data_IF_897300316147
#
_entry.id   IF_897300316147
#
_cell.length_a   1.000
_cell.length_b   1.000
_cell.length_c   1.000
_cell.angle_alpha   90.00
_cell.angle_beta   90.00
_cell.angle_gamma   90.00
#
_symmetry.space_group_name_H-M   'P 1'
#
loop_
_entity.id
_entity.type
_entity.pdbx_description
1 polymer ?
#
# COMPACT_ATOMS: atom_id res chain seq x y z
N UNK A 1 26.87 12.31 25.12
CA UNK A 1 25.39 12.41 25.75
C UNK A 1 24.26 12.40 24.26
N UNK A 2 23.53 11.67 24.37
CA UNK A 2 22.18 11.46 23.58
C UNK A 2 21.22 12.59 23.66
N UNK A 3 20.99 13.16 22.60
CA UNK A 3 20.27 14.53 22.24
C UNK A 3 18.63 13.84 22.12
N UNK A 4 18.12 14.33 23.37
CA UNK A 4 16.70 14.20 23.55
C UNK A 4 15.88 14.16 22.10
N UNK A 5 14.94 13.94 21.80
CA UNK A 5 14.29 13.84 20.44
C UNK A 5 13.51 14.73 20.36
N UNK A 6 13.78 16.16 19.75
CA UNK A 6 12.75 16.89 19.71
C UNK A 6 11.34 16.71 19.52
N UNK A 7 10.36 16.85 20.01
CA UNK A 7 9.01 16.40 19.71
C UNK A 7 8.11 17.47 18.89
N UNK A 8 8.68 18.15 18.08
CA UNK A 8 8.46 18.83 16.79
C UNK A 8 9.76 18.55 15.78
N UNK A 9 8.86 18.91 14.58
CA UNK A 9 9.53 18.46 13.50
C UNK A 9 10.49 19.68 13.05
N UNK A 10 11.54 19.34 12.59
CA UNK A 10 12.53 20.29 12.29
C UNK A 10 12.20 21.01 11.03
N UNK A 11 12.71 22.69 11.44
CA UNK A 11 11.53 23.55 10.18
C UNK A 11 12.62 23.06 8.90
N UNK A 12 12.19 23.27 7.50
CA UNK A 12 12.93 22.84 6.42
C UNK A 12 13.99 24.42 6.44
N UNK A 13 13.57 25.63 6.40
CA UNK A 13 14.38 27.03 6.38
C UNK A 13 15.70 26.77 7.59
N UNK A 14 15.70 26.08 8.28
CA UNK A 14 17.00 25.35 9.44
C UNK A 14 17.83 24.37 8.53
N UNK A 15 16.91 22.98 8.47
CA UNK A 15 17.91 22.11 8.00
C UNK A 15 18.53 22.58 6.48
N UNK A 16 18.13 23.09 6.14
CA UNK A 16 18.83 23.85 4.41
C UNK A 16 20.19 24.97 4.78
N UNK A 17 20.32 25.09 5.97
CA UNK A 17 21.71 26.00 6.64
C UNK A 17 22.55 24.58 7.20
N UNK A 18 22.25 23.79 7.45
CA UNK A 18 23.03 22.84 8.10
C UNK A 18 24.29 21.71 7.71
N UNK A 19 24.02 22.22 6.69
CA UNK A 19 24.50 20.93 5.10
C UNK A 19 24.71 19.39 5.61
N UNK A 20 23.44 19.07 6.44
CA UNK A 20 24.00 17.83 6.91
C UNK A 20 22.67 17.32 5.93
N UNK A 21 22.95 16.25 4.74
CA UNK A 21 22.47 15.34 3.36
C UNK A 21 23.24 14.15 3.61
N UNK A 22 21.79 13.28 3.41
CA UNK A 22 22.74 11.76 3.25
C UNK A 22 22.18 11.35 2.16
N UNK A 23 23.18 10.38 1.61
CA UNK A 23 22.84 9.96 0.16
C UNK A 23 21.67 8.50 0.31
N UNK A 24 20.75 8.41 -0.60
CA UNK A 24 20.21 7.09 -0.39
C UNK A 24 20.06 6.40 -1.56
N UNK A 25 20.76 5.17 -1.66
CA UNK A 25 20.39 4.55 -3.05
C UNK A 25 19.60 3.47 -2.44
N UNK A 26 18.05 3.70 -3.81
CA UNK A 26 17.02 2.65 -4.22
C UNK A 26 17.26 1.76 -5.17
N UNK A 27 17.09 0.68 -4.93
CA UNK A 27 16.62 -0.64 -5.95
C UNK A 27 17.94 -0.78 -6.66
N UNK A 28 17.74 -1.58 -7.31
CA UNK A 28 18.93 -2.41 -8.14
C UNK A 28 19.93 -1.32 -8.85
N UNK A 29 19.23 -0.13 -9.11
CA UNK A 29 19.37 0.23 -10.14
C UNK A 29 20.38 2.31 -9.65
N UNK A 30 20.38 1.80 -8.36
CA UNK A 30 20.69 2.57 -7.56
C UNK A 30 20.26 4.32 -7.75
N UNK A 31 19.16 4.30 -7.62
CA UNK A 31 18.27 5.32 -7.80
C UNK A 31 18.77 6.33 -6.33
N UNK A 32 19.79 7.40 -7.46
CA UNK A 32 20.17 8.13 -5.74
C UNK A 32 19.46 9.96 -5.43
N UNK A 33 19.15 9.59 -3.82
CA UNK A 33 18.01 10.81 -3.49
C UNK A 33 19.36 11.40 -2.25
N UNK A 34 19.06 12.54 -2.46
CA UNK A 34 20.25 13.55 -1.14
C UNK A 34 19.00 14.15 -0.32
N UNK A 35 19.07 13.55 0.61
CA UNK A 35 17.94 13.96 1.66
C UNK A 35 18.45 14.84 3.01
N UNK A 36 18.05 15.33 3.59
CA UNK A 36 18.48 16.20 4.98
C UNK A 36 18.42 15.08 6.09
N UNK A 37 19.55 14.72 7.25
CA UNK A 37 19.57 13.72 7.91
C UNK A 37 18.72 13.93 9.37
N UNK A 38 18.18 15.27 9.03
CA UNK A 38 17.24 15.89 10.03
C UNK A 38 15.85 15.05 10.04
N UNK A 39 15.73 15.38 8.92
CA UNK A 39 14.37 14.64 8.47
C UNK A 39 13.73 13.01 8.96
N UNK A 40 15.21 12.51 7.97
CA UNK A 40 15.30 11.03 8.15
C UNK A 40 15.02 10.36 9.72
N UNK A 41 15.99 10.92 10.66
CA UNK A 41 16.02 10.56 12.07
C UNK A 41 15.06 10.81 12.67
N UNK A 42 14.33 12.03 12.16
CA UNK A 42 13.16 12.50 12.96
C UNK A 42 11.86 11.77 12.54
N UNK A 43 11.39 11.30 11.38
CA UNK A 43 10.18 10.37 10.55
C UNK A 43 10.52 9.24 10.49
N UNK A 44 11.69 8.47 10.64
CA UNK A 44 12.02 6.78 10.19
C UNK A 44 12.92 6.21 11.82
N UNK A 45 12.14 5.41 12.23
CA UNK A 45 12.87 4.56 12.98
C UNK A 45 14.36 3.92 12.64
N UNK A 46 13.88 3.52 11.31
CA UNK A 46 15.44 3.11 10.23
C UNK A 46 16.61 3.72 10.27
N UNK A 47 16.07 5.08 9.86
CA UNK A 47 17.52 5.91 9.48
C UNK A 47 17.65 6.63 10.80
N UNK A 48 17.07 6.55 12.01
CA UNK A 48 17.41 7.36 13.45
C UNK A 48 18.73 6.25 13.72
N UNK A 49 17.63 4.80 13.80
CA UNK A 49 18.93 3.70 14.16
C UNK A 49 20.35 3.62 13.33
N UNK A 50 20.15 3.79 11.68
CA UNK A 50 21.23 3.73 11.06
C UNK A 50 22.30 4.87 11.27
N UNK A 51 21.76 5.83 11.54
CA UNK A 51 22.76 7.36 11.36
C UNK A 51 23.01 7.31 12.63
N UNK A 52 22.83 7.22 13.56
CA UNK A 52 22.86 7.66 15.10
C UNK A 52 23.45 6.49 16.02
N UNK A 53 23.44 5.37 15.54
CA UNK A 53 24.51 4.24 15.62
C UNK A 53 25.97 3.81 15.74
N UNK A 54 26.70 2.97 15.89
CA UNK A 54 27.92 2.99 15.65
C UNK A 54 28.07 2.25 14.16
N UNK A 55 26.94 2.48 13.48
CA UNK A 55 26.74 1.74 12.29
C UNK A 55 28.05 2.45 10.57
N UNK A 56 27.79 3.77 11.14
CA UNK A 56 28.47 4.67 10.52
C UNK A 56 30.07 5.40 10.64
N UNK A 57 30.28 4.42 10.90
CA UNK A 57 32.21 4.44 11.04
C UNK A 57 32.57 4.69 9.72
N UNK A 58 32.11 4.94 8.59
CA UNK A 58 32.70 4.91 7.36
C UNK A 58 32.12 6.29 6.82
N UNK A 59 33.25 7.26 6.26
CA UNK A 59 33.03 8.45 6.08
C UNK A 59 31.78 8.89 5.13
N UNK A 60 31.30 8.09 4.63
CA UNK A 60 30.91 8.04 3.16
C UNK A 60 29.35 8.63 2.98
N UNK A 61 28.65 8.72 4.36
CA UNK A 61 27.15 9.52 4.51
C UNK A 61 26.31 9.09 3.67
N UNK A 62 25.95 7.61 3.08
CA UNK A 62 25.39 6.12 1.92
C UNK A 62 24.71 5.67 2.79
N UNK A 63 23.58 5.38 2.35
CA UNK A 63 22.61 4.49 3.19
C UNK A 63 22.32 3.59 1.40
N UNK A 64 22.36 2.38 1.43
CA UNK A 64 21.90 1.47 0.13
C UNK A 64 21.23 0.89 0.49
N UNK A 65 19.78 0.37 -0.31
CA UNK A 65 18.71 -0.46 0.11
C UNK A 65 18.17 -0.94 -1.65
N UNK A 66 18.70 -2.00 -1.89
CA UNK A 66 19.06 -2.66 -3.07
C UNK A 66 17.37 -3.28 -3.35
N UNK A 67 16.46 -4.13 -2.42
CA UNK A 67 15.72 -4.65 -2.47
C UNK A 67 14.49 -3.67 -2.38
N UNK A 68 14.28 -2.36 -2.83
CA UNK A 68 13.46 -1.25 -2.66
C UNK A 68 12.79 -0.31 -3.89
N UNK A 69 11.78 -0.77 -4.27
CA UNK A 69 11.67 0.10 -5.78
C UNK A 69 11.50 1.51 -5.04
N UNK A 70 12.15 2.34 -6.10
CA UNK A 70 11.97 4.04 -6.55
C UNK A 70 10.62 4.21 -5.83
N UNK A 71 9.27 4.18 -6.49
CA UNK A 71 8.34 4.41 -6.80
C UNK A 71 7.87 4.61 -5.47
N UNK A 72 7.06 3.95 -4.48
CA UNK A 72 6.93 3.62 -3.18
C UNK A 72 7.80 4.66 -2.08
N UNK A 73 9.75 4.22 -2.46
CA UNK A 73 10.50 5.36 -2.04
C UNK A 73 9.85 7.24 -2.11
N UNK A 74 9.53 7.59 -3.06
CA UNK A 74 9.39 8.44 -3.97
C UNK A 74 8.30 9.50 -2.76
N UNK A 75 7.05 8.65 -2.22
CA UNK A 75 6.18 9.24 -1.56
C UNK A 75 6.62 9.29 -0.32
N UNK A 76 7.35 8.42 0.38
CA UNK A 76 8.42 8.76 1.37
C UNK A 76 8.55 10.11 1.49
N UNK A 77 9.93 10.35 0.29
CA UNK A 77 10.33 11.77 0.35
C UNK A 77 9.40 12.54 0.19
N UNK A 78 8.36 12.53 -0.66
CA UNK A 78 7.46 13.63 -1.02
C UNK A 78 6.79 14.28 0.19
N UNK A 79 6.37 12.84 1.25
CA UNK A 79 5.68 13.63 2.43
C UNK A 79 6.64 13.79 3.55
N UNK A 80 7.73 13.38 3.68
CA UNK A 80 9.07 13.50 4.27
C UNK A 80 9.38 15.07 4.31
N UNK A 81 9.09 15.78 3.18
CA UNK A 81 9.51 17.02 2.95
C UNK A 81 8.06 17.89 2.70
N UNK A 82 6.64 17.49 2.38
CA UNK A 82 5.97 18.66 2.08
C UNK A 82 4.73 18.01 3.37
N UNK A 83 5.18 17.22 4.38
CA UNK A 83 3.57 16.45 5.05
C UNK A 83 2.79 15.82 4.44
N UNK A 84 2.41 16.03 3.20
CA UNK A 84 1.01 15.40 2.43
C UNK A 84 1.73 14.33 1.56
N UNK A 85 0.78 13.41 0.98
CA UNK A 85 1.14 12.68 0.42
C UNK A 85 0.95 13.25 -0.83
N UNK A 86 1.30 12.54 -2.14
CA UNK A 86 1.54 12.75 -3.74
C UNK A 86 0.49 12.50 -4.51
N UNK A 87 -0.17 11.69 -4.06
CA UNK A 87 -1.80 10.97 -4.40
C UNK A 87 -3.12 12.23 -4.39
N UNK A 88 -3.38 13.46 -5.00
CA UNK A 88 -4.45 14.37 -4.89
C UNK A 88 -5.45 13.18 -5.77
N UNK A 89 -6.69 13.65 -4.88
CA UNK A 89 -7.88 13.22 -5.44
C UNK A 89 -8.50 13.86 -6.90
N UNK A 90 -8.94 13.16 -7.86
CA UNK A 90 -9.35 13.99 -9.28
C UNK A 90 -10.04 14.94 -9.00
N UNK A 91 -9.66 15.74 -9.17
CA UNK A 91 -10.41 17.49 -9.47
C UNK A 91 -9.37 18.74 -10.20
N UNK A 92 -8.58 18.49 -10.40
CA UNK A 92 -7.48 19.66 -11.02
C UNK A 92 -6.72 18.54 -12.13
N UNK A 93 -6.97 17.58 -12.45
CA UNK A 93 -6.39 17.05 -14.14
C UNK A 93 -5.03 16.68 -14.01
N UNK A 94 -4.09 16.88 -13.17
CA UNK A 94 -2.64 16.07 -13.07
C UNK A 94 -2.67 15.12 -11.79
N UNK A 95 -2.58 13.95 -11.99
CA UNK A 95 -1.61 13.47 -10.79
C UNK A 95 -0.35 13.50 -11.01
N UNK A 96 -0.29 14.28 -9.31
CA UNK A 96 1.05 14.91 -9.13
C UNK A 96 1.90 13.48 -8.47
N UNK A 97 2.14 12.63 -9.29
CA UNK A 97 3.18 11.71 -9.28
C UNK A 97 4.35 11.88 -10.10
N UNK A 98 5.66 12.33 -9.38
CA UNK A 98 6.74 13.05 -9.67
C UNK A 98 7.06 11.97 -11.23
N UNK A 99 7.28 13.09 -12.56
CA UNK A 99 7.35 13.31 -13.73
C UNK A 99 7.52 11.59 -14.10
N UNK A 100 8.66 10.78 -13.49
CA UNK A 100 9.43 9.39 -13.99
C UNK A 100 8.43 8.79 -13.79
N UNK A 101 7.56 8.39 -13.42
CA UNK A 101 6.59 7.50 -13.19
C UNK A 101 4.94 7.59 -14.18
N UNK A 102 4.97 9.04 -14.32
CA UNK A 102 3.44 9.52 -15.17
C UNK A 102 3.11 8.49 -15.85
N UNK A 103 2.11 7.90 -15.60
CA UNK A 103 1.46 7.12 -15.90
C UNK A 103 1.10 7.38 -17.71
N UNK A 104 1.35 6.91 -18.55
CA UNK A 104 0.47 7.24 -20.11
C UNK A 104 -0.39 6.73 -20.58
N UNK A 105 -1.43 5.67 -19.09
CA UNK A 105 -2.70 5.57 -19.33
C UNK A 105 -3.57 5.85 -18.97
N UNK A 106 -5.12 6.13 -19.56
CA UNK A 106 -6.03 6.38 -19.57
C UNK A 106 -7.11 5.47 -18.44
N UNK A 107 -7.85 5.79 -18.01
CA UNK A 107 -9.02 4.98 -17.54
C UNK A 107 -8.52 3.86 -16.06
N UNK A 108 -8.69 2.56 -16.45
CA UNK A 108 -8.76 1.54 -15.45
C UNK A 108 -7.01 1.03 -15.13
N UNK A 109 -6.69 1.89 -16.07
CA UNK A 109 -4.58 0.71 -15.85
C UNK A 109 -4.20 2.30 -14.83
N UNK A 110 -4.37 3.13 -14.73
CA UNK A 110 -3.76 4.08 -13.75
C UNK A 110 -4.94 3.95 -12.50
N UNK A 111 -5.89 3.67 -12.40
CA UNK A 111 -6.47 3.20 -11.44
C UNK A 111 -6.12 2.26 -10.55
N UNK A 112 -5.71 1.00 -10.98
CA UNK A 112 -5.14 -0.23 -10.49
C UNK A 112 -3.24 0.38 -10.27
N UNK A 113 -2.92 0.76 -10.88
CA UNK A 113 -1.50 1.08 -10.53
C UNK A 113 -1.11 2.20 -9.18
N UNK A 114 -2.03 3.42 -9.14
CA UNK A 114 -1.86 4.38 -8.39
C UNK A 114 -2.01 3.35 -7.18
N UNK A 115 -3.46 2.08 -6.93
CA UNK A 115 -3.63 1.70 -6.36
C UNK A 115 -2.63 0.93 -5.61
N UNK A 116 -2.21 0.12 -6.58
CA UNK A 116 -0.74 -0.79 -6.21
C UNK A 116 0.08 -0.22 -5.61
N UNK A 117 1.03 1.26 -6.26
CA UNK A 117 1.61 1.84 -5.55
C UNK A 117 1.20 2.14 -4.27
N UNK A 118 0.23 3.01 -3.66
CA UNK A 118 -0.09 3.05 -2.37
C UNK A 118 -0.32 2.07 -1.36
N UNK A 119 -0.39 0.65 -2.03
CA UNK A 119 -0.14 -0.16 -1.16
C UNK A 119 1.63 -0.65 -0.95
N UNK A 120 1.99 -0.73 -2.04
CA UNK A 120 3.76 -0.64 -1.62
C UNK A 120 4.38 0.28 -0.98
N UNK A 121 3.67 2.00 -1.00
CA UNK A 121 4.34 2.69 -0.30
C UNK A 121 4.18 2.23 1.32
N UNK A 122 2.69 1.96 1.54
CA UNK A 122 2.42 1.83 2.83
C UNK A 122 3.33 0.51 3.76
N UNK A 123 3.98 -0.54 2.62
CA UNK A 123 4.63 -1.62 3.15
C UNK A 123 6.26 -1.04 3.41
N UNK A 124 6.63 0.17 2.11
CA UNK A 124 7.48 0.75 2.47
C UNK A 124 8.03 1.94 3.45
N UNK A 125 7.04 2.93 3.94
CA UNK A 125 6.38 2.73 4.93
C UNK A 125 6.44 2.58 6.59
N UNK A 126 6.20 1.05 6.41
CA UNK A 126 6.17 0.34 7.46
C UNK A 126 7.32 -0.17 7.90
N UNK A 127 8.09 -0.76 6.78
CA UNK A 127 9.78 -1.08 6.69
C UNK A 127 10.77 -0.16 6.81
N UNK A 128 10.68 1.18 6.76
CA UNK A 128 10.94 2.32 7.23
C UNK A 128 10.69 2.49 8.77
N UNK A 129 9.31 2.11 9.75
CA UNK A 129 9.29 2.57 10.94
C UNK A 129 8.80 4.24 11.02
N UNK A 130 8.19 4.36 9.39
CA UNK A 130 7.13 5.44 9.41
C UNK A 130 6.05 5.85 9.62
N UNK A 131 5.67 5.51 11.01
CA UNK A 131 3.82 5.03 11.40
C UNK A 131 3.39 6.35 11.26
N UNK A 132 3.89 7.93 10.82
CA UNK A 132 2.88 8.82 10.93
C UNK A 132 2.31 8.69 9.15
N UNK A 133 3.53 8.08 8.06
CA UNK A 133 3.46 7.90 6.78
C UNK A 133 2.07 6.86 6.86
N UNK A 134 2.57 5.72 7.48
CA UNK A 134 1.54 4.57 7.28
C UNK A 134 0.14 5.15 7.95
N UNK A 135 0.06 5.63 8.63
CA UNK A 135 -0.64 6.05 9.23
C UNK A 135 -2.02 7.26 8.14
N UNK A 136 -1.18 7.85 7.33
CA UNK A 136 -1.78 9.09 6.54
C UNK A 136 -2.09 8.14 5.00
N UNK A 137 -1.11 7.01 4.76
CA UNK A 137 -1.47 6.57 3.48
C UNK A 137 -2.72 5.67 3.99
N UNK A 138 -2.92 4.64 5.23
CA UNK A 138 -4.01 3.83 5.25
C UNK A 138 -5.26 4.42 4.90
N UNK A 139 -5.12 5.91 5.79
CA UNK A 139 -6.67 6.49 5.75
C UNK A 139 -6.90 7.22 4.23
N UNK A 140 -5.77 7.66 3.58
CA UNK A 140 -5.99 7.62 2.26
C UNK A 140 -6.10 6.62 1.95
N UNK A 141 -6.01 5.78 1.38
CA UNK A 141 -6.24 4.28 0.92
C UNK A 141 -7.74 4.28 0.79
N UNK A 142 -7.91 4.17 2.34
CA UNK A 142 -9.64 3.83 2.59
C UNK A 142 -10.00 4.77 1.93
N UNK A 143 -9.97 6.01 2.24
CA UNK A 143 -11.12 7.13 1.69
C UNK A 143 -11.78 7.06 0.37
N UNK A 144 -10.01 6.94 -0.52
CA UNK A 144 -10.02 6.65 -1.97
C UNK A 144 -10.76 5.34 -2.65
N UNK A 145 -10.80 4.32 -1.61
CA UNK A 145 -11.22 3.17 -2.02
C UNK A 145 -12.35 2.17 -1.23
N UNK A 146 -13.32 3.03 -0.44
CA UNK A 146 -14.67 2.24 0.05
C UNK A 146 -15.57 1.75 -0.08
N UNK A 147 -15.63 2.41 -1.86
CA UNK A 147 -16.88 2.56 -2.66
C UNK A 147 -16.85 1.34 -4.04
N UNK A 148 -15.88 0.54 -3.58
CA UNK A 148 -15.24 -0.43 -4.76
C UNK A 148 -14.87 -1.49 -4.11
N UNK A 149 -14.71 -2.80 -5.07
CA UNK A 149 -14.54 -4.06 -4.91
C UNK A 149 -12.87 -3.54 -5.00
N UNK A 150 -12.37 -4.23 -4.29
CA UNK A 150 -10.37 -4.51 -4.29
C UNK A 150 -9.91 -5.02 -5.68
N UNK A 151 -8.95 -4.17 -6.01
CA UNK A 151 -8.27 -5.21 -7.27
C UNK A 151 -7.49 -6.01 -7.11
N UNK A 152 -7.75 -7.35 -7.28
CA UNK A 152 -6.68 -8.74 -7.38
C UNK A 152 -5.73 -8.64 -6.89
N UNK A 153 -4.93 -7.73 -7.67
CA UNK A 153 -3.20 -7.46 -8.27
C UNK A 153 -3.24 -6.75 -6.69
N UNK A 154 -3.58 -5.77 -6.59
CA UNK A 154 -3.72 -5.21 -4.88
C UNK A 154 -3.42 -6.35 -3.24
N UNK A 155 -4.71 -7.03 -4.23
CA UNK A 155 -5.12 -8.01 -2.85
C UNK A 155 -3.79 -9.13 -2.59
N UNK A 156 -3.44 -9.70 -3.97
CA UNK A 156 -2.25 -10.38 -3.94
C UNK A 156 -1.41 -9.93 -3.32
N UNK A 157 -0.94 -9.49 -3.65
CA UNK A 157 0.44 -7.90 -3.05
C UNK A 157 0.31 -7.84 -1.91
N UNK A 158 -0.69 -7.31 -1.36
CA UNK A 158 -1.04 -6.85 0.24
C UNK A 158 -0.95 -7.68 1.06
N UNK A 159 -1.46 -9.15 0.88
CA UNK A 159 -1.13 -10.24 1.51
C UNK A 159 -0.06 -11.11 1.49
N UNK A 160 0.80 -10.85 0.74
CA UNK A 160 1.83 -11.45 0.45
C UNK A 160 3.31 -10.26 1.54
N UNK A 161 2.97 -9.28 1.66
CA UNK A 161 3.99 -8.18 2.40
C UNK A 161 3.48 -7.84 3.30
N UNK A 162 1.94 -7.46 3.74
CA UNK A 162 1.51 -6.96 5.32
C UNK A 162 1.45 -8.24 6.17
N UNK A 163 1.63 -7.84 7.26
CA UNK A 163 1.62 -8.40 8.60
C UNK A 163 0.05 -8.81 8.91
N UNK A 164 -0.43 -9.77 9.07
CA UNK A 164 -2.29 -9.98 9.33
C UNK A 164 -3.07 -9.64 9.96
N UNK A 165 -2.55 -8.94 11.27
CA UNK A 165 -2.99 -7.99 12.03
C UNK A 165 -3.39 -6.27 11.28
N UNK A 166 -3.16 -6.37 10.28
CA UNK A 166 -3.01 -5.03 9.70
C UNK A 166 -4.38 -4.72 9.10
N UNK A 167 -5.15 -3.43 9.84
CA UNK A 167 -6.79 -3.58 9.26
C UNK A 167 -6.80 -3.19 8.38
N UNK A 168 -5.95 -3.02 7.13
CA UNK A 168 -5.88 -2.54 5.60
C UNK A 168 -6.38 -4.11 5.07
N UNK A 169 -6.26 -4.88 5.94
CA UNK A 169 -6.34 -6.58 4.66
C UNK A 169 -7.39 -6.80 5.05
N UNK A 170 -8.04 -6.22 6.31
CA UNK A 170 -9.60 -6.53 6.42
C UNK A 170 -10.41 -5.83 5.96
N UNK A 171 -10.08 -4.31 5.28
CA UNK A 171 -10.84 -3.49 4.49
C UNK A 171 -11.20 -4.02 3.29
N UNK A 172 -10.03 -4.52 2.85
CA UNK A 172 -9.85 -5.18 1.38
C UNK A 172 -11.30 -6.69 1.58
N UNK A 173 -11.51 -7.42 2.27
CA UNK A 173 -11.84 -8.28 3.10
C UNK A 173 -13.30 -7.70 2.75
N UNK A 174 -13.74 -6.96 3.20
CA UNK A 174 -14.71 -6.24 3.49
C UNK A 174 -15.49 -5.51 2.14
N UNK A 175 -14.41 -4.70 1.69
CA UNK A 175 -15.26 -4.11 0.16
C UNK A 175 -15.09 -5.24 -0.61
N UNK A 176 -14.73 -6.69 -0.77
CA UNK A 176 -14.97 -7.47 -1.75
C UNK A 176 -16.27 -8.19 -1.48
N UNK A 177 -16.94 -8.45 -0.19
CA UNK A 177 -17.87 -9.16 0.32
C UNK A 177 -18.96 -7.96 -0.16
N UNK A 178 -18.63 -7.04 -0.17
CA UNK A 178 -20.04 -5.36 -0.44
C UNK A 178 -19.55 -5.15 -1.90
N UNK A 179 -19.20 -5.17 -2.55
CA UNK A 179 -18.85 -4.51 -3.96
C UNK A 179 -18.50 -5.67 -4.94
N UNK A 180 -18.20 -6.70 -4.46
CA UNK A 180 -17.82 -7.65 -5.71
C UNK A 180 -18.96 -8.51 -6.34
N UNK A 181 -18.58 -7.89 -7.95
CA UNK A 181 -19.61 -9.20 -8.74
C UNK A 181 -19.11 -9.71 -9.68
N UNK A 182 -19.52 -10.34 -10.49
CA UNK A 182 -18.94 -11.41 -11.79
C UNK A 182 -18.90 -10.11 -12.61
N UNK A 183 -20.04 -9.69 -12.86
CA UNK A 183 -19.73 -8.28 -13.82
C UNK A 183 -18.66 -7.19 -13.60
N UNK A 184 -18.34 -7.00 -12.26
CA UNK A 184 -17.32 -6.34 -11.79
C UNK A 184 -15.99 -6.51 -12.78
N UNK A 185 -15.65 -8.17 -12.41
CA UNK A 185 -14.45 -8.35 -12.70
C UNK A 185 -14.42 -8.20 -14.56
N UNK A 186 -15.58 -8.85 -15.20
CA UNK A 186 -15.42 -8.98 -16.35
C UNK A 186 -15.25 -7.23 -16.77
N UNK A 187 -15.55 -6.35 -16.32
CA UNK A 187 -15.29 -4.75 -17.05
C UNK A 187 -13.75 -4.35 -16.36
N UNK A 188 -12.97 -4.81 -15.60
CA UNK A 188 -11.61 -4.44 -15.83
C UNK A 188 -10.50 -5.46 -16.55
N UNK A 189 -10.02 -4.93 -17.17
CA UNK A 189 -9.10 -6.26 -18.08
C UNK A 189 -8.18 -6.55 -16.96
N UNK A 190 -8.42 -7.97 -17.43
CA UNK A 190 -6.97 -9.03 -16.75
C UNK A 190 -7.29 -9.65 -15.22
N UNK A 191 -7.92 -9.29 -14.78
CA UNK A 191 -8.32 -9.45 -13.33
C UNK A 191 -8.88 -10.15 -12.88
N UNK A 192 -10.15 -10.89 -13.79
CA UNK A 192 -11.15 -12.11 -13.95
C UNK A 192 -9.73 -13.28 -14.08
N UNK A 193 -8.73 -12.98 -14.48
CA UNK A 193 -7.65 -13.99 -15.11
C UNK A 193 -6.63 -14.58 -13.43
N UNK A 194 -6.84 -13.29 -12.66
CA UNK A 194 -6.13 -13.68 -11.41
C UNK A 194 -6.96 -14.27 -10.05
N UNK A 195 -8.21 -14.63 -10.55
CA UNK A 195 -8.78 -14.93 -9.38
C UNK A 195 -8.12 -16.73 -8.98
N UNK A 196 -7.59 -17.55 -9.63
CA UNK A 196 -7.32 -18.55 -9.48
C UNK A 196 -5.86 -18.31 -8.58
N UNK A 197 -5.12 -16.92 -8.59
CA UNK A 197 -4.10 -16.40 -7.53
C UNK A 197 -4.24 -16.09 -6.64
N UNK A 198 -5.46 -15.64 -5.97
CA UNK A 198 -6.06 -15.50 -4.84
C UNK A 198 -5.77 -15.76 -3.55
N UNK A 199 -5.19 -15.21 -2.65
CA UNK A 199 -4.39 -15.55 -1.65
C UNK A 199 -5.26 -16.32 -0.12
N UNK A 200 -4.95 -17.46 -0.28
CA UNK A 200 -5.60 -18.41 0.92
C UNK A 200 -6.43 -17.86 2.15
N UNK A 201 -5.66 -16.81 2.53
CA UNK A 201 -5.89 -16.10 3.77
C UNK A 201 -7.18 -15.19 3.25
N UNK A 202 -6.99 -14.28 2.06
CA UNK A 202 -7.65 -13.64 1.57
C UNK A 202 -9.47 -14.44 1.65
N UNK A 203 -9.56 -15.59 1.15
CA UNK A 203 -10.70 -16.14 0.16
C UNK A 203 -10.94 -16.79 1.90
N UNK A 204 -10.13 -17.11 2.44
CA UNK A 204 -10.87 -17.41 3.72
C UNK A 204 -11.45 -16.52 4.65
N UNK A 205 -11.17 -15.28 4.48
CA UNK A 205 -11.03 -14.05 5.36
C UNK A 205 -12.86 -13.87 4.56
N UNK A 206 -12.66 -13.44 3.22
CA UNK A 206 -13.82 -13.43 2.57
C UNK A 206 -15.05 -14.73 3.06
N UNK A 207 -14.83 -16.28 2.86
CA UNK A 207 -15.85 -16.74 3.34
C UNK A 207 -16.41 -16.66 5.00
N UNK A 208 -15.24 -16.24 5.82
CA UNK A 208 -15.92 -16.01 6.81
C UNK A 208 -17.07 -14.56 7.42
N UNK A 209 -16.06 -13.87 6.73
CA UNK A 209 -16.78 -12.35 6.65
C UNK A 209 -18.41 -12.48 5.85
N UNK A 210 -18.44 -13.14 4.68
CA UNK A 210 -19.59 -13.90 4.08
C UNK A 210 -20.82 -13.99 4.98
N UNK A 211 -20.20 -15.64 6.05
CA UNK A 211 -21.07 -15.93 7.23
C UNK A 211 -21.86 -14.74 7.86
N UNK A 212 -20.49 -13.98 8.41
CA UNK A 212 -21.30 -12.97 9.63
C UNK A 212 -22.32 -11.79 8.87
N UNK A 213 -21.88 -11.72 7.56
CA UNK A 213 -23.06 -10.99 6.71
C UNK A 213 -24.42 -11.20 6.34
N UNK A 214 -24.31 -12.70 6.30
CA UNK A 214 -25.57 -13.46 6.13
C UNK A 214 -26.34 -13.76 7.46
N UNK A 215 -25.54 -13.59 8.64
CA UNK A 215 -26.93 -13.42 9.76
C UNK A 215 -27.51 -12.25 9.68
N UNK A 216 -27.65 -11.30 8.88
CA UNK A 216 -28.13 -10.11 8.82
C UNK A 216 -29.59 -10.22 7.47
N UNK A 217 -29.37 -11.45 6.70
CA UNK A 217 -30.27 -11.67 6.12
C UNK A 217 -32.03 -12.51 6.46
N UNK A 218 -32.98 -12.18 5.45
CA UNK A 218 -33.97 -13.00 6.79
C UNK A 218 -33.76 -14.65 6.84
N UNK A 219 -34.32 -14.70 7.72
CA UNK A 219 -34.55 -16.27 8.17
C UNK A 219 -35.27 -16.95 7.31
N UNK A 220 -35.21 -18.13 6.30
CA UNK A 220 -36.22 -18.18 5.36
C UNK A 220 -35.36 -18.68 4.06
N UNK A 221 -34.03 -18.62 3.44
CA UNK A 221 -33.44 -19.36 2.33
C UNK A 221 -33.39 -20.99 2.64
N UNK A 222 -33.87 -21.13 2.37
CA UNK A 222 -33.77 -23.05 2.14
C UNK A 222 -33.04 -23.62 0.47
N UNK A 223 -31.85 -24.60 0.61
CA UNK A 223 -31.51 -24.69 0.01
C UNK A 223 -32.52 -25.99 -1.24
N UNK A 224 -32.36 -24.98 -2.86
CA UNK A 224 -32.95 -26.11 -3.67
C UNK A 224 -32.14 -27.29 -3.80
N UNK A 225 -32.55 -28.35 -3.09
CA UNK A 225 -31.70 -29.73 -2.85
C UNK A 225 -31.86 -30.17 -4.49
N UNK A 226 -33.04 -30.15 -5.34
CA UNK A 226 -33.25 -30.89 -6.24
C UNK A 226 -32.22 -30.31 -7.40
N UNK A 227 -31.36 -29.09 -7.76
CA UNK A 227 -30.09 -28.71 -8.02
C UNK A 227 -28.88 -29.73 -7.96
N UNK A 228 -29.17 -30.42 -6.86
CA UNK A 228 -27.64 -31.20 -6.80
C UNK A 228 -28.31 -32.92 -6.67
N UNK A 229 -29.42 -33.16 -6.80
CA UNK A 229 -29.33 -34.81 -7.15
C UNK A 229 -28.45 -35.40 -8.81
N UNK A 230 -27.69 -36.21 -8.98
CA UNK A 230 -26.97 -36.66 -9.89
C UNK A 230 -28.22 -37.82 -10.48
N UNK A 231 -28.90 -37.06 -11.26
CA UNK A 231 -30.10 -37.99 -11.75
C UNK A 231 -29.33 -38.58 -13.02
N UNK A 232 -28.92 -39.91 -12.69
CA UNK A 232 -28.02 -40.37 -13.57
C UNK A 232 -28.47 -40.76 -14.84
N UNK A 233 -28.51 -39.85 -15.66
CA UNK A 233 -29.14 -39.93 -16.95
C UNK A 233 -28.82 -40.89 -17.86
N UNK A 234 -29.25 -41.90 -18.10
CA UNK A 234 -28.89 -42.55 -18.95
C UNK A 234 -28.69 -44.50 -18.96
N UNK A 235 -29.31 -45.14 -18.51
CA UNK A 235 -28.92 -46.68 -18.79
C UNK A 235 -30.56 -47.06 -19.66
N UNK A 236 -31.15 -46.38 -20.54
CA UNK A 236 -31.49 -47.36 -21.34
C UNK A 236 -31.10 -48.35 -22.63
#
# INVERSE_FOLDING_TARGET
MAGKATSQAPRLSALTRLDDMITVKIGPEHTTYHIHKGLLVHHSEYFRRALNGNWLESDDKTVVIDDMEPGPFDTFVDWLYTGKLPWRPFGDGEYAISSKWAMPHEGDETKLTLCLLQIKSYVVADRLGAGKLVKAINNHFIDSYKFQAPWYKTVIYAFDHIPSERPILWFLIDTHCVYWSEDYDKKHRGEEALQDELPHEFLLGVMKRMRSLHVLLPKGASLDETKYYDDGGGCE
#
